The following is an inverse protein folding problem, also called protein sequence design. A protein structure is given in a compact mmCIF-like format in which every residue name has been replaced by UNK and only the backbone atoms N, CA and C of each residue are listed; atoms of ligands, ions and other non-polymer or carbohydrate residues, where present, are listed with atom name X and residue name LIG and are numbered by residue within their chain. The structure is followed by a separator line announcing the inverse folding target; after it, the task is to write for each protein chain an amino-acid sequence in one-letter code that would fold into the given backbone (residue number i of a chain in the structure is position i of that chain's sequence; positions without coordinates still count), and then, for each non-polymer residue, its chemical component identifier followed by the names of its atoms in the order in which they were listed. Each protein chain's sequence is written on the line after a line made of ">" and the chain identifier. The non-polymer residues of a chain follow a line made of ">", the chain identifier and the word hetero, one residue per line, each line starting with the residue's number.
data_IF_377568474832
#
_entry.id   IF_377568474832
#
_cell.length_a   1.000
_cell.length_b   1.000
_cell.length_c   1.000
_cell.angle_alpha   90.00
_cell.angle_beta   90.00
_cell.angle_gamma   90.00
#
_symmetry.space_group_name_H-M   'P 1'
#
loop_
_entity.id
_entity.type
_entity.pdbx_description
1 polymer ?
#
# COMPACT_ATOMS: atom_id res chain seq x y z
N UNK A 1 -12.54 -1.60 3.93
CA UNK A 1 -12.11 -1.09 2.71
C UNK A 1 -10.17 -0.80 2.87
N UNK A 2 -9.82 -1.12 1.12
CA UNK A 2 -8.45 -0.86 1.23
C UNK A 2 -7.76 -0.07 0.52
N UNK A 3 -6.70 0.71 0.91
CA UNK A 3 -5.94 1.82 0.00
C UNK A 3 -5.28 1.28 -1.01
N UNK A 4 -5.82 2.39 -2.31
CA UNK A 4 -4.83 2.03 -3.23
C UNK A 4 -4.63 3.42 -3.80
N UNK A 5 -3.12 3.46 -4.39
CA UNK A 5 -2.81 4.59 -5.39
C UNK A 5 -3.05 4.47 -6.48
N UNK A 6 -3.35 5.70 -7.81
CA UNK A 6 -3.11 5.56 -9.05
C UNK A 6 -1.99 6.08 -9.95
N UNK A 7 -1.03 4.85 -9.79
CA UNK A 7 0.27 5.72 -10.18
C UNK A 7 0.85 5.24 -11.76
N UNK A 8 1.06 6.39 -12.82
CA UNK A 8 1.24 6.05 -13.90
C UNK A 8 0.08 5.28 -14.95
N UNK A 9 -1.32 5.48 -14.34
CA UNK A 9 -3.01 4.99 -15.11
C UNK A 9 -2.67 3.37 -14.35
N UNK A 10 -2.03 3.08 -13.13
CA UNK A 10 -2.23 1.91 -12.52
C UNK A 10 -2.47 1.67 -11.30
N UNK A 11 -3.44 0.96 -10.76
CA UNK A 11 -3.65 0.44 -9.49
C UNK A 11 -2.78 -0.14 -8.55
N UNK A 12 -2.05 0.49 -7.50
CA UNK A 12 -0.72 -0.13 -6.92
C UNK A 12 -1.31 0.04 -5.07
N UNK A 13 -0.48 0.15 -4.59
CA UNK A 13 -0.18 -0.39 -2.89
C UNK A 13 0.99 1.11 -2.76
N UNK A 14 0.35 2.11 -2.13
CA UNK A 14 2.05 3.09 -1.36
C UNK A 14 3.11 2.10 -1.41
N UNK A 15 4.28 2.73 -1.57
CA UNK A 15 5.83 2.50 -1.49
C UNK A 15 6.78 3.40 -1.72
N UNK A 16 7.87 3.14 -1.37
CA UNK A 16 8.51 4.47 -1.95
C UNK A 16 10.45 3.44 -1.42
N UNK A 17 11.79 4.12 -2.16
CA UNK A 17 12.82 3.92 -1.82
C UNK A 17 13.39 3.87 -0.22
N UNK A 18 13.78 2.43 0.64
CA UNK A 18 14.77 2.32 1.36
C UNK A 18 16.22 2.67 1.16
N UNK A 19 16.41 4.23 2.18
CA UNK A 19 17.82 4.77 1.82
C UNK A 19 18.57 3.75 2.69
N UNK A 20 20.02 3.14 2.20
CA UNK A 20 20.92 2.97 2.88
C UNK A 20 20.79 3.13 4.53
N UNK A 21 20.94 2.13 5.65
CA UNK A 21 21.18 2.16 6.92
C UNK A 21 19.25 3.17 7.27
N UNK A 22 18.50 3.38 6.64
CA UNK A 22 17.28 3.77 7.00
C UNK A 22 16.19 2.69 7.74
N UNK A 23 15.91 2.95 8.70
CA UNK A 23 14.35 2.71 9.39
C UNK A 23 13.15 2.11 8.24
N UNK A 24 13.04 0.44 8.07
CA UNK A 24 12.08 -0.29 7.54
C UNK A 24 10.76 0.61 7.74
N UNK A 25 10.24 0.41 9.43
CA UNK A 25 8.92 0.98 9.15
C UNK A 25 8.40 2.32 8.91
N UNK A 26 9.71 3.36 9.79
CA UNK A 26 9.63 4.42 9.04
C UNK A 26 9.94 5.32 8.14
N UNK A 27 10.26 4.53 7.10
CA UNK A 27 10.26 4.81 5.72
C UNK A 27 8.92 4.47 5.52
N UNK A 28 8.23 3.23 5.32
CA UNK A 28 6.66 3.15 5.35
C UNK A 28 5.82 4.26 5.35
N UNK A 29 5.50 4.56 6.34
CA UNK A 29 5.29 5.41 7.14
C UNK A 29 5.24 6.71 6.46
N UNK A 30 6.30 6.88 6.34
CA UNK A 30 7.33 8.68 5.46
C UNK A 30 6.27 8.46 4.12
N UNK A 31 6.28 6.95 3.42
CA UNK A 31 6.10 7.26 2.00
C UNK A 31 4.79 7.37 1.70
N UNK A 32 3.84 6.82 3.12
CA UNK A 32 2.24 6.67 2.68
C UNK A 32 2.00 7.86 3.47
N UNK A 33 2.53 8.83 4.38
CA UNK A 33 2.55 10.52 4.19
C UNK A 33 2.59 11.13 2.67
N UNK A 34 3.65 11.16 2.44
CA UNK A 34 3.89 12.11 1.33
C UNK A 34 3.02 11.25 0.19
N UNK A 35 2.54 10.27 -0.23
CA UNK A 35 1.94 9.88 -1.45
C UNK A 35 0.53 9.60 -1.23
N UNK A 36 -0.12 10.09 -0.30
CA UNK A 36 -1.63 10.12 0.03
C UNK A 36 -1.84 11.49 1.13
N UNK A 37 -0.80 12.14 1.63
CA UNK A 37 -1.80 12.81 2.79
C UNK A 37 -1.88 12.30 3.98
N UNK A 38 -2.08 11.09 4.01
CA UNK A 38 -2.11 10.49 5.38
C UNK A 38 -1.49 10.71 6.54
N UNK A 39 -1.33 12.13 7.46
CA UNK A 39 -0.92 11.98 9.03
C UNK A 39 -0.19 10.77 9.60
N UNK A 40 0.87 10.92 10.20
CA UNK A 40 1.42 9.97 10.67
C UNK A 40 0.77 9.09 12.03
N UNK A 41 -0.33 10.50 13.03
CA UNK A 41 -0.89 9.98 14.04
C UNK A 41 -2.16 9.45 13.35
N UNK A 42 -2.53 8.95 12.39
CA UNK A 42 -3.94 8.54 11.86
C UNK A 42 -3.56 6.52 10.94
N UNK A 43 -2.52 6.63 11.37
CA UNK A 43 -1.47 5.09 10.83
C UNK A 43 -1.16 4.10 12.05
N UNK A 44 -1.39 2.89 12.27
CA UNK A 44 -0.53 1.98 12.85
C UNK A 44 0.23 0.93 12.31
N UNK A 45 1.26 0.95 12.63
CA UNK A 45 2.01 -0.71 11.55
C UNK A 45 1.17 -1.62 11.99
N UNK A 46 0.15 -3.15 11.88
CA UNK A 46 0.03 -3.68 12.72
C UNK A 46 1.27 -5.03 12.48
N UNK A 47 1.37 -5.24 11.35
CA UNK A 47 2.77 -6.12 10.85
C UNK A 47 3.35 -6.19 9.81
N UNK A 48 4.43 -7.17 9.69
CA UNK A 48 4.94 -7.38 8.19
C UNK A 48 4.21 -8.36 7.28
N UNK A 49 4.66 -8.13 5.91
CA UNK A 49 3.83 -8.96 5.14
C UNK A 49 5.09 -9.49 4.32
N UNK A 50 4.47 -10.17 2.81
CA UNK A 50 5.29 -11.24 2.47
C UNK A 50 6.27 -10.22 1.54
N UNK A 51 7.79 -10.22 1.77
CA UNK A 51 7.85 -9.42 0.52
C UNK A 51 7.95 -9.99 -1.21
N UNK A 52 7.96 -8.86 -1.90
CA UNK A 52 8.20 -9.07 -3.10
C UNK A 52 9.12 -8.81 -4.49
N UNK A 53 9.56 -9.23 -5.24
CA UNK A 53 10.78 -9.28 -6.37
C UNK A 53 10.23 -8.72 -7.20
N UNK A 54 10.74 -7.72 -8.35
CA UNK A 54 11.02 -7.36 -9.24
C UNK A 54 11.79 -7.57 -10.27
N UNK A 55 12.62 -7.68 -11.21
CA UNK A 55 13.83 -7.73 -11.96
C UNK A 55 13.33 -5.84 -13.25
N UNK A 56 15.04 -5.31 -12.97
CA UNK A 56 14.73 -3.97 -14.12
C UNK A 56 16.06 -4.66 -14.82
N UNK A 57 16.11 -4.06 -15.52
CA UNK A 57 17.20 -3.49 -16.23
C UNK A 57 17.94 -2.11 -16.19
N UNK A 58 19.17 -1.80 -15.21
CA UNK A 58 20.33 -1.02 -15.53
C UNK A 58 21.25 -1.27 -15.79
N UNK A 59 21.98 -0.04 -16.92
CA UNK A 59 22.68 0.35 -17.76
C UNK A 59 23.19 -1.51 -18.40
N UNK A 60 22.30 -2.03 -18.93
CA UNK A 60 22.73 -3.41 -19.15
C UNK A 60 22.69 -4.39 -18.16
N UNK A 61 22.78 -4.25 -17.11
CA UNK A 61 22.59 -5.29 -16.30
C UNK A 61 20.61 -5.55 -15.67
N UNK A 62 21.16 -6.68 -15.21
CA UNK A 62 19.53 -6.89 -14.39
C UNK A 62 19.69 -6.88 -13.34
N UNK A 63 18.61 -6.04 -12.41
CA UNK A 63 18.96 -5.85 -11.05
C UNK A 63 17.15 -6.29 -10.82
N UNK A 64 17.85 -6.87 -9.37
CA UNK A 64 16.38 -7.48 -8.49
C UNK A 64 16.24 -6.55 -7.57
N UNK A 65 15.24 -6.07 -7.51
CA UNK A 65 14.73 -4.97 -6.34
C UNK A 65 13.65 -5.92 -5.47
N UNK A 66 13.86 -5.78 -4.37
CA UNK A 66 12.59 -6.03 -3.34
C UNK A 66 12.12 -5.07 -2.48
N UNK A 67 10.97 -5.40 -2.41
CA UNK A 67 9.80 -4.60 -2.06
C UNK A 67 9.51 -4.89 -0.25
N UNK A 68 9.74 -4.40 0.31
CA UNK A 68 9.67 -4.61 1.97
C UNK A 68 7.84 -4.38 2.05
N UNK A 69 7.33 -5.01 2.82
CA UNK A 69 5.59 -4.69 2.94
C UNK A 69 5.09 -4.98 5.00
N UNK A 70 4.28 -4.21 4.63
CA UNK A 70 3.50 -3.80 5.92
C UNK A 70 2.10 -3.67 6.22
N UNK A 71 1.58 -4.33 6.53
CA UNK A 71 0.05 -4.11 6.91
C UNK A 71 -0.31 -3.16 7.91
N UNK A 72 -0.98 -1.73 7.22
CA UNK A 72 -0.88 -0.69 8.11
C UNK A 72 -2.54 -0.22 8.74
N UNK A 73 -3.02 -0.21 9.60
CA UNK A 73 -4.07 -0.09 9.92
C UNK A 73 -4.50 1.57 10.00
N UNK A 74 -5.46 2.08 9.77
CA UNK A 74 -5.82 3.81 9.33
C UNK A 74 -7.02 3.91 10.35
N UNK A 75 -6.65 4.64 11.51
CA UNK A 75 -7.99 5.42 12.16
C UNK A 75 -8.48 6.63 12.14
N UNK A 76 -8.15 7.44 10.81
CA UNK A 76 -8.71 9.02 10.53
C UNK A 76 -10.04 8.50 9.86
N UNK A 77 -10.69 9.65 9.52
CA UNK A 77 -11.26 10.01 9.22
C UNK A 77 -11.56 9.52 7.35
N UNK A 78 -12.58 8.12 7.30
CA UNK A 78 -12.23 7.78 5.71
C UNK A 78 -13.12 8.46 4.53
N UNK A 79 -13.88 9.46 5.27
CA UNK A 79 -14.27 10.25 3.82
C UNK A 79 -13.00 11.27 4.04
N UNK A 80 -12.13 11.78 4.45
CA UNK A 80 -11.36 12.64 4.76
C UNK A 80 -10.58 12.69 2.79
N UNK A 81 -10.38 14.04 2.17
CA UNK A 81 -10.13 14.09 1.08
C UNK A 81 -8.60 13.36 1.30
N UNK A 82 -8.23 12.85 0.77
CA UNK A 82 -6.44 12.44 0.28
C UNK A 82 -5.89 13.34 -0.57
N UNK A 83 -4.72 13.53 -1.06
CA UNK A 83 -3.91 14.63 -1.62
C UNK A 83 -2.86 13.65 -2.30
N UNK A 84 -3.12 13.36 -3.42
CA UNK A 84 -1.94 12.52 -4.03
C UNK A 84 -0.56 13.06 -4.26
N UNK A 85 0.22 12.69 -4.19
CA UNK A 85 1.45 12.89 -4.88
C UNK A 85 1.69 13.48 -6.29
N UNK A 86 1.61 14.16 -6.53
CA UNK A 86 1.47 14.37 -8.08
C UNK A 86 2.76 14.37 -9.15
N UNK A 87 3.47 15.04 -8.51
CA UNK A 87 5.29 14.93 -8.79
C UNK A 87 5.76 13.99 -9.31
N UNK A 88 5.07 12.69 -8.27
CA UNK A 88 5.69 11.18 -8.13
C UNK A 88 4.65 10.30 -9.24
N UNK A 89 3.91 10.75 -9.82
CA UNK A 89 2.72 10.27 -11.13
C UNK A 89 1.61 9.74 -10.51
N UNK A 90 1.44 10.04 -8.94
CA UNK A 90 0.05 9.75 -8.75
C UNK A 90 -1.09 10.78 -8.85
N UNK A 91 -2.15 10.21 -9.26
CA UNK A 91 -3.25 11.23 -9.95
C UNK A 91 -4.38 10.70 -8.78
N UNK A 92 -4.83 9.76 -7.83
CA UNK A 92 -5.37 9.68 -7.66
C UNK A 92 -5.14 8.76 -6.22
N UNK A 93 -5.80 8.78 -5.09
CA UNK A 93 -5.84 7.87 -3.37
C UNK A 93 -7.22 7.59 -3.46
N UNK A 94 -7.65 6.07 -3.17
CA UNK A 94 -8.32 5.62 -3.14
C UNK A 94 -8.99 4.63 -1.98
N UNK A 95 -9.98 4.41 -1.58
CA UNK A 95 -10.75 3.37 -0.29
C UNK A 95 -11.60 2.78 -1.28
N UNK A 96 -11.20 1.37 -1.68
CA UNK A 96 -11.90 0.32 -2.40
C UNK A 96 -12.45 -0.57 -1.41
N UNK A 97 -13.79 -0.98 -1.41
CA UNK A 97 -14.81 -2.40 -0.65
C UNK A 97 -13.98 -3.13 -1.31
N UNK A 98 -13.99 -4.21 -0.59
CA UNK A 98 -13.77 -5.79 -1.34
C UNK A 98 -14.78 -5.85 -2.30
N UNK A 99 -16.11 -5.88 -1.99
CA UNK A 99 -16.63 -5.72 -3.50
C UNK A 99 -16.26 -5.06 -4.82
N UNK A 100 -15.29 -3.74 -4.78
CA UNK A 100 -14.55 -3.09 -5.85
C UNK A 100 -13.80 -3.47 -6.41
N UNK A 101 -12.80 -4.52 -6.07
CA UNK A 101 -11.66 -5.07 -5.89
C UNK A 101 -11.36 -5.72 -7.42
N UNK A 102 -12.70 -6.58 -7.70
CA UNK A 102 -12.89 -7.31 -8.99
C UNK A 102 -12.32 -5.97 -10.57
N UNK A 103 -12.87 -4.72 -10.11
CA UNK A 103 -12.63 -4.36 -11.06
C UNK A 103 -11.41 -3.34 -10.52
N UNK A 104 -10.84 -3.03 -9.19
CA UNK A 104 -9.38 -2.60 -9.24
C UNK A 104 -8.15 -3.06 -10.22
N UNK A 105 -8.70 -4.44 -9.81
CA UNK A 105 -7.64 -5.46 -9.80
C UNK A 105 -7.21 -5.54 -11.71
N UNK A 106 -8.19 -5.23 -12.22
CA UNK A 106 -7.88 -5.64 -13.88
C UNK A 106 -6.43 -4.44 -14.81
N UNK A 107 -6.75 -2.72 -13.43
CA UNK A 107 -5.78 -2.23 -13.65
C UNK A 107 -4.24 -2.56 -12.85
N UNK A 108 -4.43 -3.45 -12.01
CA UNK A 108 -3.18 -3.00 -11.36
C UNK A 108 -2.41 -4.02 -11.67
N UNK A 109 -1.41 -3.49 -10.69
CA UNK A 109 0.36 -4.08 -10.63
C UNK A 109 0.00 -5.60 -10.34
N UNK A 110 0.78 -6.33 -10.74
CA UNK A 110 1.27 -8.14 -10.80
C UNK A 110 0.88 -8.10 -9.34
N UNK A 111 2.07 -7.32 -8.42
CA UNK A 111 2.39 -7.85 -7.00
C UNK A 111 0.97 -7.22 -6.44
N UNK A 112 0.36 -6.47 -6.86
CA UNK A 112 -1.21 -6.27 -5.68
C UNK A 112 -1.50 -7.26 -5.98
N UNK A 113 -2.29 -7.93 -6.67
CA UNK A 113 -2.68 -9.56 -6.72
C UNK A 113 -2.14 -10.44 -5.32
N UNK A 114 -0.77 -10.25 -5.73
CA UNK A 114 0.18 -11.49 -5.03
C UNK A 114 -0.38 -10.90 -3.55
N UNK A 115 -0.23 -10.23 -3.10
CA UNK A 115 -0.45 -9.28 -1.71
C UNK A 115 -1.47 -9.45 -1.28
N UNK A 116 -2.71 -9.11 -2.03
CA UNK A 116 -4.22 -9.34 -1.58
C UNK A 116 -4.66 -10.64 -1.09
N UNK A 117 -4.32 -11.66 -1.65
CA UNK A 117 -4.18 -13.04 -0.86
C UNK A 117 -3.48 -13.41 0.78
N UNK A 118 -2.18 -12.58 0.65
CA UNK A 118 -1.82 -12.27 2.21
C UNK A 118 -2.42 -11.35 2.78
N UNK A 119 -3.07 -10.42 2.54
CA UNK A 119 -3.75 -9.05 3.18
C UNK A 119 -5.09 -9.95 3.91
N UNK A 120 -5.82 -10.37 3.03
CA UNK A 120 -7.46 -10.82 3.51
C UNK A 120 -7.02 -12.48 4.06
N UNK A 121 -5.78 -12.69 4.00
CA UNK A 121 -5.66 -13.84 5.07
C UNK A 121 -4.75 -13.49 6.36
N UNK A 122 -4.56 -12.62 6.58
CA UNK A 122 -3.80 -11.94 7.83
C UNK A 122 -4.45 -12.13 8.63
N UNK A 123 -4.12 -13.04 9.67
CA UNK A 123 -4.96 -12.44 11.18
C UNK A 123 -5.48 -11.16 11.79
N UNK A 124 -4.73 -10.01 11.46
CA UNK A 124 -4.79 -9.01 12.66
C UNK A 124 -6.02 -8.31 11.14
N UNK A 125 -5.68 -8.57 10.07
CA UNK A 125 -6.74 -8.03 9.17
C UNK A 125 -8.42 -8.41 9.47
N UNK A 126 -8.35 -10.02 9.65
CA UNK A 126 -9.53 -10.75 10.12
C UNK A 126 -10.21 -10.36 11.18
N UNK A 127 -9.12 -10.06 11.91
CA UNK A 127 -9.29 -9.76 13.59
C UNK A 127 -10.32 -8.26 13.94
N UNK A 128 -9.76 -7.54 12.38
CA UNK A 128 -10.16 -5.83 12.04
C UNK A 128 -11.84 -6.02 11.60
N UNK A 129 -11.71 -6.96 10.43
CA UNK A 129 -13.27 -7.50 10.14
C UNK A 129 -14.08 -8.01 11.16
N UNK A 130 -13.89 -8.63 12.28
CA UNK A 130 -14.85 -9.28 13.13
C UNK A 130 -15.37 -7.83 13.90
N UNK A 131 -14.11 -7.13 14.47
CA UNK A 131 -14.07 -5.79 15.19
C UNK A 131 -15.85 -4.69 14.48
N UNK A 132 -15.38 -4.81 13.50
CA UNK A 132 -16.68 -3.97 12.42
C UNK A 132 -18.12 -4.95 12.62
N UNK A 133 -17.83 -5.93 12.12
CA UNK A 133 -19.06 -6.46 12.47
C UNK A 133 -19.90 -6.32 13.72
N UNK A 134 -19.10 -6.54 14.89
CA UNK A 134 -20.08 -6.53 16.14
C UNK A 134 -19.91 -4.76 16.59
N UNK A 135 -19.99 -3.63 16.00
CA UNK A 135 -20.61 -2.64 15.58
C UNK A 135 -21.81 -2.25 15.34
#
# INVERSE_FOLDING_TARGET
>A
KILFIKKNGRWEFPKGRLKKGANRKKTAIREICEETGIKKKEIDILNPLIPTHHHNKVSGDIVVKETLWFLIQYSGDPKKKLTPEKKEGITKCKWFSLGDLVVTLKDSRPEVHYLLGFVLNDPSYKNYLKSKKNK
#
